data_IF_659796748330
#
_entry.id   IF_659796748330
#
_cell.length_a   1.000
_cell.length_b   1.000
_cell.length_c   1.000
_cell.angle_alpha   90.00
_cell.angle_beta   90.00
_cell.angle_gamma   90.00
#
_symmetry.space_group_name_H-M   'P 1'
#
loop_
_entity.id
_entity.type
_entity.pdbx_description
1 polymer ?
#
# COMPACT_ATOMS: atom_id res chain seq x y z
N UNK A 1 -24.91 -4.08 -8.49
CA UNK A 1 -24.61 -2.45 -8.66
C UNK A 1 -23.37 -2.44 -7.47
N UNK A 2 -22.13 -2.07 -7.73
CA UNK A 2 -21.06 -2.00 -6.96
C UNK A 2 -21.29 -1.77 -5.75
N UNK A 3 -22.15 -0.83 -5.73
CA UNK A 3 -22.28 0.38 -4.24
C UNK A 3 -23.59 0.27 -3.98
N UNK A 4 -24.40 -1.32 -4.28
CA UNK A 4 -25.49 -2.09 -3.49
C UNK A 4 -24.86 -2.13 -1.89
N UNK A 5 -23.96 -2.52 -1.90
CA UNK A 5 -23.53 -3.14 0.14
C UNK A 5 -23.69 -1.82 0.65
N UNK A 6 -24.21 -1.84 1.44
CA UNK A 6 -24.49 -0.92 2.60
C UNK A 6 -23.46 -0.56 3.33
N UNK A 7 -23.58 0.79 3.60
CA UNK A 7 -22.03 1.95 4.66
C UNK A 7 -21.53 0.81 4.80
N UNK A 8 -22.29 0.22 6.01
CA UNK A 8 -21.49 -0.63 7.24
C UNK A 8 -20.41 -1.72 6.93
N UNK A 9 -20.99 -2.46 5.63
CA UNK A 9 -20.50 -2.92 4.36
C UNK A 9 -18.89 -2.72 4.10
N UNK A 10 -19.00 -1.48 3.45
CA UNK A 10 -18.17 -0.40 3.08
C UNK A 10 -16.77 -0.32 4.21
N UNK A 11 -17.12 -0.03 5.61
CA UNK A 11 -16.58 0.19 6.98
C UNK A 11 -15.74 -1.11 6.87
N UNK A 12 -16.58 -2.11 6.55
CA UNK A 12 -15.35 -3.79 7.16
C UNK A 12 -14.71 -3.37 6.16
N UNK A 13 -15.16 -3.62 4.83
CA UNK A 13 -13.92 -3.71 3.67
C UNK A 13 -13.09 -2.57 3.54
N UNK A 14 -12.92 -1.42 4.31
CA UNK A 14 -11.76 -0.42 4.80
C UNK A 14 -11.13 -1.10 5.73
N UNK A 15 -11.57 -1.63 6.39
CA UNK A 15 -11.13 -2.45 8.04
C UNK A 15 -10.06 -3.47 7.57
N UNK A 16 -10.62 -4.47 6.72
CA UNK A 16 -9.66 -5.86 6.05
C UNK A 16 -9.02 -5.01 5.06
N UNK A 17 -9.08 -4.20 4.18
CA UNK A 17 -8.10 -3.58 3.27
C UNK A 17 -6.63 -3.49 4.52
N UNK A 18 -7.11 -2.20 5.61
CA UNK A 18 -6.13 -1.61 6.53
C UNK A 18 -5.55 -3.11 6.89
N UNK A 19 -5.86 -3.64 7.82
CA UNK A 19 -5.49 -5.01 8.02
C UNK A 19 -4.69 -5.88 7.44
N UNK A 20 -4.91 -5.86 6.47
CA UNK A 20 -4.28 -6.41 4.87
C UNK A 20 -3.06 -6.12 4.52
N UNK A 21 -2.93 -4.36 4.73
CA UNK A 21 -2.13 -4.04 4.30
C UNK A 21 -0.86 -3.99 5.36
N UNK A 22 -1.57 -3.46 6.69
CA UNK A 22 -0.65 -3.93 7.82
C UNK A 22 0.08 -5.47 7.58
N UNK A 23 -0.74 -6.28 7.83
CA UNK A 23 0.11 -7.59 7.11
C UNK A 23 0.93 -7.87 6.32
N UNK A 24 0.49 -6.95 4.93
CA UNK A 24 1.45 -7.32 3.73
C UNK A 24 2.60 -6.32 3.81
N UNK A 25 2.68 -5.41 4.65
CA UNK A 25 3.91 -4.60 4.79
C UNK A 25 4.96 -5.70 5.93
N UNK A 26 4.24 -6.13 7.32
CA UNK A 26 4.75 -6.99 8.00
C UNK A 26 5.62 -8.33 7.29
N UNK A 27 4.66 -8.78 6.32
CA UNK A 27 5.43 -10.00 5.65
C UNK A 27 6.19 -9.56 4.66
N UNK A 28 6.53 -8.11 4.24
CA UNK A 28 7.75 -8.02 2.85
C UNK A 28 9.08 -8.38 3.32
N UNK A 29 9.35 -8.40 4.57
CA UNK A 29 10.90 -8.77 5.09
C UNK A 29 11.03 -10.30 5.08
N UNK A 30 10.00 -10.98 5.31
CA UNK A 30 9.70 -12.13 5.55
C UNK A 30 10.47 -13.21 4.12
N UNK A 31 11.46 -13.92 5.03
CA UNK A 31 12.32 -15.03 3.86
C UNK A 31 13.40 -13.97 3.16
N UNK A 32 13.68 -13.10 2.98
CA UNK A 32 14.71 -12.50 2.27
C UNK A 32 16.23 -12.73 3.15
N UNK A 33 17.15 -13.63 2.34
CA UNK A 33 18.49 -13.81 2.59
C UNK A 33 19.23 -12.56 2.85
N UNK A 34 19.60 -11.72 3.67
CA UNK A 34 20.18 -10.62 4.17
C UNK A 34 21.56 -11.30 4.68
N UNK A 35 22.56 -10.57 4.31
CA UNK A 35 24.12 -10.24 5.14
C UNK A 35 23.58 -10.21 6.71
N UNK A 36 23.95 -11.26 7.79
CA UNK A 36 24.04 -10.60 9.16
C UNK A 36 24.28 -9.79 9.78
N UNK A 37 25.52 -9.12 8.91
CA UNK A 37 25.75 -7.85 9.60
C UNK A 37 24.73 -6.71 9.64
N UNK A 38 24.09 -6.66 8.15
CA UNK A 38 23.34 -5.34 7.61
C UNK A 38 21.98 -6.22 8.33
N UNK A 39 21.41 -7.52 8.91
CA UNK A 39 20.56 -7.88 9.40
C UNK A 39 19.88 -7.21 10.69
N UNK A 40 21.07 -6.77 11.78
CA UNK A 40 21.15 -6.16 12.75
C UNK A 40 20.36 -4.91 12.79
N UNK A 41 21.08 -4.06 11.84
CA UNK A 41 20.80 -3.13 11.39
C UNK A 41 19.32 -2.57 10.54
N UNK A 42 19.27 -3.84 10.07
CA UNK A 42 17.64 -3.42 9.15
C UNK A 42 16.78 -3.70 10.88
N UNK A 43 16.77 -5.19 11.07
CA UNK A 43 15.87 -5.21 12.45
C UNK A 43 15.54 -3.86 13.49
N UNK A 44 16.90 -3.01 14.12
CA UNK A 44 16.79 -2.36 15.06
C UNK A 44 15.99 -0.59 14.00
N UNK A 45 15.95 -0.80 12.50
CA UNK A 45 15.72 0.40 11.99
C UNK A 45 13.56 -0.36 11.52
N UNK A 46 13.48 -1.40 11.36
CA UNK A 46 12.35 -1.99 11.39
C UNK A 46 12.07 -2.13 12.53
N UNK A 47 12.42 -2.23 14.01
CA UNK A 47 11.66 -1.85 14.95
C UNK A 47 11.58 -0.47 15.32
N UNK A 48 11.91 0.36 14.74
CA UNK A 48 11.78 1.73 14.95
C UNK A 48 10.77 1.87 14.10
N UNK A 49 10.66 1.83 12.47
CA UNK A 49 9.58 2.47 11.83
C UNK A 49 8.00 1.18 11.89
N UNK A 50 8.21 -0.10 12.85
CA UNK A 50 6.89 -0.31 13.41
C UNK A 50 6.22 0.66 14.30
N UNK A 51 6.62 1.10 14.79
CA UNK A 51 6.52 1.88 15.91
C UNK A 51 5.50 3.06 15.40
N UNK A 52 6.31 3.95 14.25
CA UNK A 52 5.73 4.85 13.47
C UNK A 52 4.72 4.24 13.22
N UNK A 53 4.51 2.88 12.09
CA UNK A 53 3.72 2.67 11.41
C UNK A 53 2.33 2.44 12.16
N UNK A 54 2.05 1.69 13.09
CA UNK A 54 1.52 1.08 13.89
C UNK A 54 0.06 2.52 14.45
N UNK A 55 1.46 3.43 14.82
CA UNK A 55 0.71 4.74 14.95
C UNK A 55 0.17 5.76 13.47
N UNK A 56 0.69 5.71 12.90
CA UNK A 56 0.27 6.51 11.42
C UNK A 56 -1.00 6.02 10.69
N UNK A 57 -0.58 4.49 10.82
CA UNK A 57 -1.97 3.84 10.33
C UNK A 57 -3.33 3.96 10.83
N UNK A 58 -3.44 4.13 11.78
CA UNK A 58 -4.87 4.24 12.50
C UNK A 58 -5.44 5.86 12.39
N UNK A 59 -4.02 6.53 12.70
CA UNK A 59 -4.44 8.04 12.21
C UNK A 59 -4.24 8.74 10.90
N UNK A 60 -4.44 7.92 10.20
CA UNK A 60 -4.62 7.74 8.36
C UNK A 60 -6.26 7.56 8.54
N UNK A 61 -6.54 6.38 8.97
CA UNK A 61 -7.68 6.08 9.17
C UNK A 61 -8.95 7.16 9.47
N UNK A 62 -8.18 7.81 11.03
CA UNK A 62 -9.29 8.12 11.14
C UNK A 62 -9.32 9.72 10.63
N UNK A 63 -8.35 10.01 10.33
CA UNK A 63 -8.03 11.66 9.23
C UNK A 63 -9.24 10.97 7.72
N UNK A 64 -9.22 9.96 7.17
CA UNK A 64 -10.40 9.25 5.99
C UNK A 64 -11.98 9.15 6.29
N UNK A 65 -11.69 8.88 7.84
CA UNK A 65 -13.17 9.21 8.33
C UNK A 65 -13.56 10.44 9.02
N UNK A 66 -12.38 11.10 9.11
CA UNK A 66 -13.00 12.91 9.47
C UNK A 66 -13.12 13.54 8.37
N UNK A 67 -12.79 12.97 7.16
CA UNK A 67 -12.48 13.78 5.60
C UNK A 67 -14.14 13.35 4.84
N UNK A 68 -14.54 12.04 5.42
CA UNK A 68 -15.83 11.28 5.26
C UNK A 68 -16.99 11.88 5.61
N UNK A 69 -16.89 12.72 7.04
CA UNK A 69 -17.56 13.20 7.82
C UNK A 69 -18.11 14.60 7.27
N UNK A 70 -17.12 15.12 6.42
CA UNK A 70 -17.30 16.69 6.12
C UNK A 70 -17.39 17.03 4.69
N UNK A 71 -17.75 15.88 4.27
CA UNK A 71 -18.26 15.48 2.18
C UNK A 71 -19.13 15.49 2.08
N UNK A 72 -20.10 16.18 1.27
CA UNK A 72 -21.23 15.64 1.14
C UNK A 72 -21.37 14.18 -0.11
N UNK A 73 -20.30 14.15 -0.21
CA UNK A 73 -19.81 12.67 -1.57
C UNK A 73 -20.46 11.16 -0.86
N UNK A 74 -20.77 10.68 -1.51
CA UNK A 74 -21.50 9.39 -0.66
C UNK A 74 -20.46 8.56 -0.01
N UNK A 75 -20.23 8.37 0.90
CA UNK A 75 -19.21 8.00 1.85
C UNK A 75 -18.80 6.16 1.42
N UNK A 76 -19.52 5.77 0.40
CA UNK A 76 -19.27 4.09 -0.44
C UNK A 76 -18.09 4.50 -1.21
N UNK A 77 -18.27 5.53 -1.89
CA UNK A 77 -17.19 5.73 -3.26
C UNK A 77 -15.94 6.19 -1.72
N UNK A 78 -15.85 6.89 -0.89
CA UNK A 78 -14.19 7.35 -0.44
C UNK A 78 -13.78 5.79 0.21
N UNK A 79 -15.01 5.35 0.90
CA UNK A 79 -14.02 4.01 1.24
C UNK A 79 -13.50 3.18 -0.11
N UNK A 80 -14.52 3.08 -1.23
CA UNK A 80 -14.13 1.77 -1.98
C UNK A 80 -12.83 2.40 -2.53
N UNK A 81 -12.19 3.52 -2.77
CA UNK A 81 -11.36 4.29 -3.21
C UNK A 81 -10.10 3.77 -2.14
N UNK A 82 -10.29 4.86 -0.98
CA UNK A 82 -9.26 4.41 0.15
C UNK A 82 -9.21 2.85 0.25
N UNK A 83 -9.85 1.71 0.49
CA UNK A 83 -9.51 0.46 0.60
C UNK A 83 -8.92 -0.30 -0.94
N UNK A 84 -9.03 0.57 -2.30
CA UNK A 84 -8.75 -0.30 -3.24
C UNK A 84 -7.15 0.69 -2.94
N UNK A 85 -6.53 1.67 -2.84
CA UNK A 85 -5.21 2.57 -2.58
C UNK A 85 -4.49 1.59 -1.57
N UNK A 86 -5.06 1.42 -0.09
CA UNK A 86 -4.29 0.79 0.73
C UNK A 86 -4.07 -0.87 0.51
N UNK A 87 -5.17 -1.72 -0.01
CA UNK A 87 -4.70 -2.77 -0.63
C UNK A 87 -3.56 -3.05 -1.62
N UNK A 88 -4.08 -2.06 -2.55
CA UNK A 88 -2.74 -2.18 -3.74
C UNK A 88 -1.09 -2.02 -3.51
N UNK A 89 -0.70 -1.32 -2.51
CA UNK A 89 0.53 -1.09 -2.03
C UNK A 89 0.78 -2.28 -2.07
N UNK A 90 0.46 -3.20 -1.08
CA UNK A 90 1.38 -4.45 -0.28
C UNK A 90 1.29 -5.28 -1.67
N UNK A 91 0.43 -5.30 -2.98
CA UNK A 91 0.27 -6.45 -3.92
C UNK A 91 1.15 -5.57 -4.73
N UNK A 92 1.08 -3.93 -5.41
CA UNK A 92 2.46 -3.57 -5.48
C UNK A 92 3.85 -4.06 -5.75
N UNK A 93 4.51 -4.18 -4.11
CA UNK A 93 5.34 -3.95 -3.53
C UNK A 93 6.08 -5.49 -3.56
N UNK A 94 4.75 -6.62 -3.22
CA UNK A 94 5.58 -7.84 -2.42
C UNK A 94 6.30 -9.05 -3.99
N UNK A 95 6.11 -8.65 -5.44
CA UNK A 95 6.84 -9.08 -6.43
C UNK A 95 7.49 -8.47 -6.55
N UNK A 96 8.04 -7.49 -6.22
CA UNK A 96 9.72 -6.94 -6.69
C UNK A 96 10.15 -6.83 -4.96
N UNK A 97 9.69 -7.13 -4.32
CA UNK A 97 10.05 -6.95 -2.87
C UNK A 97 11.51 -7.22 -3.19
N UNK A 98 12.22 -8.55 -3.13
CA UNK A 98 13.77 -9.18 -3.34
C UNK A 98 14.24 -8.05 -4.01
N UNK A 99 14.07 -7.19 -4.65
CA UNK A 99 14.64 -6.31 -5.96
C UNK A 99 15.20 -4.98 -5.31
N UNK A 100 14.08 -4.62 -4.65
CA UNK A 100 14.18 -3.40 -3.40
C UNK A 100 14.82 -3.39 -2.66
N UNK A 101 15.06 -4.55 -1.98
CA UNK A 101 16.15 -5.22 -0.50
C UNK A 101 17.36 -4.91 -1.61
N UNK A 102 17.87 -6.17 -2.20
CA UNK A 102 18.92 -6.09 -3.03
C UNK A 102 19.51 -4.61 -3.45
N UNK A 103 18.96 -3.63 -3.70
CA UNK A 103 18.87 -2.67 -4.26
C UNK A 103 19.45 -1.44 -3.00
N UNK A 104 18.98 -1.72 -2.34
CA UNK A 104 18.91 -1.19 -0.83
C UNK A 104 19.88 -1.90 -0.09
N UNK A 105 20.75 -3.11 0.24
CA UNK A 105 21.69 -3.75 0.32
C UNK A 105 23.13 -2.97 -0.30
N UNK A 106 22.84 -3.03 -2.33
CA UNK A 106 23.59 -2.38 -2.58
C UNK A 106 24.18 -1.08 -2.80
N UNK A 107 23.07 -0.07 -2.11
CA UNK A 107 23.35 1.09 -2.14
C UNK A 107 24.08 1.23 -0.53
N UNK A 108 23.85 0.42 0.55
CA UNK A 108 24.82 0.46 1.97
C UNK A 108 25.99 -0.26 1.83
N UNK A 109 26.30 -0.59 0.62
CA UNK A 109 27.79 -1.05 0.49
C UNK A 109 28.31 -0.89 0.15
N UNK A 110 27.81 0.06 -1.10
CA UNK A 110 28.58 1.21 -2.09
C UNK A 110 28.46 2.57 -1.68
N UNK A 111 28.23 3.38 -0.86
CA UNK A 111 28.38 4.72 -0.49
C UNK A 111 29.01 5.56 -1.61
N UNK A 112 28.34 6.01 -2.56
CA UNK A 112 29.37 6.62 -3.50
C UNK A 112 29.12 6.50 -4.74
N UNK A 113 28.26 5.42 -5.39
CA UNK A 113 27.86 4.74 -6.58
C UNK A 113 26.72 4.80 -6.94
N UNK A 114 26.08 5.66 -8.08
CA UNK A 114 24.97 6.31 -8.20
C UNK A 114 23.97 4.70 -8.76
N UNK A 115 23.20 3.90 -7.71
CA UNK A 115 22.89 2.93 -8.22
C UNK A 115 21.43 3.26 -8.92
N UNK A 116 21.47 3.08 -10.32
CA UNK A 116 20.21 3.49 -11.13
C UNK A 116 19.18 2.40 -10.88
N UNK A 117 18.16 3.01 -10.73
CA UNK A 117 16.98 2.60 -9.89
C UNK A 117 16.97 1.28 -11.11
N UNK A 118 15.91 0.12 -10.52
CA UNK A 118 15.36 -1.08 -11.06
C UNK A 118 14.78 -0.48 -12.56
N UNK A 119 14.67 -0.84 -13.67
CA UNK A 119 13.60 0.08 -14.48
C UNK A 119 12.49 -1.04 -14.58
N UNK A 120 12.85 -2.43 -14.04
CA UNK A 120 11.88 -3.56 -14.00
C UNK A 120 10.72 -3.03 -12.90
N UNK A 121 11.63 -3.10 -11.95
CA UNK A 121 10.60 -2.26 -10.54
C UNK A 121 9.72 -1.03 -10.89
N UNK A 122 10.34 -0.02 -11.28
CA UNK A 122 9.59 0.88 -11.85
C UNK A 122 8.56 0.78 -12.82
N UNK A 123 8.80 -0.33 -14.07
CA UNK A 123 8.33 -0.20 -15.11
C UNK A 123 6.78 -0.92 -14.37
N UNK A 124 6.69 -1.70 -13.72
CA UNK A 124 6.07 -2.76 -12.83
C UNK A 124 4.88 -1.89 -11.95
N UNK A 125 5.94 -1.32 -10.97
CA UNK A 125 4.64 -0.32 -10.00
C UNK A 125 3.90 0.63 -10.59
N UNK A 126 4.57 1.46 -11.99
CA UNK A 126 4.08 2.31 -12.59
C UNK A 126 3.05 1.26 -13.57
N UNK A 127 3.04 0.26 -14.48
CA UNK A 127 2.38 -0.59 -14.80
C UNK A 127 1.25 -0.59 -13.98
N UNK A 128 1.19 -1.14 -12.84
CA UNK A 128 0.36 -1.71 -11.62
C UNK A 128 -0.34 -0.76 -11.29
N UNK A 129 -0.10 0.45 -10.86
CA UNK A 129 -0.58 1.60 -10.44
C UNK A 129 -1.68 2.32 -11.34
N UNK A 130 -1.07 2.03 -12.76
CA UNK A 130 -2.12 2.90 -13.87
C UNK A 130 -3.25 2.12 -13.78
N UNK A 131 -3.11 0.62 -13.98
CA UNK A 131 -3.97 -0.26 -13.99
C UNK A 131 -5.14 -0.71 -13.17
N UNK A 132 -4.80 -0.45 -11.66
CA UNK A 132 -5.37 -0.14 -10.36
C UNK A 132 -6.17 1.23 -10.77
N UNK A 133 -5.61 2.64 -11.39
CA UNK A 133 -6.47 3.42 -11.53
C UNK A 133 -7.57 3.09 -12.57
N UNK A 134 -6.94 2.52 -13.52
CA UNK A 134 -7.63 2.12 -14.60
C UNK A 134 -9.09 1.31 -14.04
N UNK A 135 -8.70 0.67 -13.59
CA UNK A 135 -9.85 -0.30 -12.84
C UNK A 135 -11.03 0.27 -11.83
N UNK A 136 -10.74 1.05 -11.12
CA UNK A 136 -11.29 1.78 -10.27
C UNK A 136 -12.41 2.78 -10.54
N UNK A 137 -11.26 3.68 -11.56
CA UNK A 137 -12.14 4.76 -12.76
C UNK A 137 -13.10 3.82 -13.61
N UNK A 138 -12.95 2.66 -13.91
CA UNK A 138 -14.27 2.04 -14.30
C UNK A 138 -14.86 1.76 -13.39
N UNK A 139 -14.60 0.67 -12.40
CA UNK A 139 -15.64 0.42 -11.90
C UNK A 139 -16.93 1.83 -11.13
N UNK A 140 -16.19 3.36 -11.23
CA UNK A 140 -16.77 4.18 -10.68
C UNK A 140 -18.02 4.64 -12.03
N UNK A 141 -17.14 4.87 -13.29
CA UNK A 141 -18.05 4.85 -14.24
C UNK A 141 -18.94 3.96 -14.47
N UNK A 142 -18.69 2.76 -14.30
CA UNK A 142 -19.90 1.79 -14.48
C UNK A 142 -20.72 1.80 -13.53
N UNK A 143 -21.01 2.18 -12.43
CA UNK A 143 -21.65 2.62 -11.29
C UNK A 143 -22.88 4.11 -11.19
N UNK A 144 -22.12 4.91 -11.99
CA UNK A 144 -22.54 6.59 -12.16
C UNK A 144 -23.29 6.29 -13.04
N UNK A 145 -22.75 6.00 -14.66
CA UNK A 145 -23.74 6.40 -15.77
C UNK A 145 -24.37 4.75 -16.27
N UNK A 146 -23.55 3.69 -15.73
CA UNK A 146 -24.46 2.34 -16.00
C UNK A 146 -25.86 1.97 -16.01
N UNK A 147 -26.62 3.01 -14.84
CA UNK A 147 -27.82 2.82 -14.96
C UNK A 147 -28.81 3.47 -15.97
#
# INVERSE_FOLDING_TARGET
MLFSIPESGWWLIAVAATVFFMAGVLALPIGLKVPDELRSTMDQQWRRGRRAFYVLTPVILSVVLAVNLLRPEPAPTILFLYSVTIASIPVALFPIRGRVVKDYIARQQNPGTMVKPDRLATAWIVGFLLTVCLVAVMALMVTSYGS
#
